data_IF_977192975273
#
_entry.id   IF_977192975273
#
_cell.length_a   1.000
_cell.length_b   1.000
_cell.length_c   1.000
_cell.angle_alpha   90.00
_cell.angle_beta   90.00
_cell.angle_gamma   90.00
#
_symmetry.space_group_name_H-M   'P 1'
#
loop_
_entity.id
_entity.type
_entity.pdbx_description
1 polymer ?
#
# COMPACT_ATOMS: atom_id res chain seq x y z
N UNK A 1 -15.32 9.06 -0.53
CA UNK A 1 -14.61 7.32 -0.55
C UNK A 1 -15.50 6.57 -1.57
N UNK A 2 -14.99 5.78 -2.33
CA UNK A 2 -15.86 4.89 -3.18
C UNK A 2 -16.80 3.65 -2.22
N UNK A 3 -17.65 3.55 -2.07
CA UNK A 3 -17.95 1.78 -0.93
C UNK A 3 -18.67 1.22 -2.35
N UNK A 4 -19.03 2.00 -3.17
CA UNK A 4 -19.98 0.54 -3.82
C UNK A 4 -19.48 1.55 -5.73
N UNK A 5 -19.67 -0.33 -6.70
CA UNK A 5 -19.67 0.27 -8.18
C UNK A 5 -20.87 -0.72 -8.46
N UNK A 6 -21.21 -0.13 -9.81
CA UNK A 6 -22.27 -1.52 -10.52
C UNK A 6 -21.84 -0.98 -11.47
N UNK A 7 -22.29 -2.53 -12.63
CA UNK A 7 -21.67 -2.24 -13.59
C UNK A 7 -23.38 -2.54 -14.43
N UNK A 8 -23.79 -1.43 -14.96
CA UNK A 8 -24.85 -1.31 -15.91
C UNK A 8 -24.70 -1.75 -17.25
N UNK A 9 -25.76 -2.67 -18.10
CA UNK A 9 -25.30 -2.86 -19.63
C UNK A 9 -26.66 -2.67 -20.10
N UNK A 10 -26.65 -1.85 -20.67
CA UNK A 10 -28.41 -1.80 -21.56
C UNK A 10 -27.88 -2.12 -23.28
N UNK A 11 -28.94 -2.96 -24.06
CA UNK A 11 -28.79 -3.21 -25.47
C UNK A 11 -29.48 -2.02 -25.90
N UNK A 12 -28.72 -1.67 -26.43
CA UNK A 12 -29.55 -0.33 -27.54
C UNK A 12 -30.18 -1.27 -29.08
N UNK A 13 -30.97 -1.28 -29.94
CA UNK A 13 -31.28 -1.29 -30.87
C UNK A 13 -32.74 -0.81 -31.76
N UNK A 14 -33.19 -0.84 -32.68
CA UNK A 14 -34.47 -0.25 -33.49
C UNK A 14 -35.68 -0.98 -32.88
N UNK A 15 -36.72 -0.55 -32.57
CA UNK A 15 -38.00 -0.84 -32.31
C UNK A 15 -38.42 -0.68 -31.18
N UNK A 16 -39.80 -1.05 -30.64
CA UNK A 16 -40.69 -0.63 -29.60
C UNK A 16 -39.90 -1.58 -28.14
N UNK A 17 -40.01 -0.96 -26.91
CA UNK A 17 -39.00 -1.88 -25.83
C UNK A 17 -39.87 -2.79 -25.87
N UNK A 18 -39.53 -4.45 -25.44
CA UNK A 18 -39.65 -5.67 -25.86
C UNK A 18 -40.48 -6.06 -24.31
N UNK A 19 -41.78 -6.37 -24.07
CA UNK A 19 -42.27 -7.03 -23.46
C UNK A 19 -42.49 -7.14 -21.77
N UNK A 20 -43.65 -7.51 -20.90
CA UNK A 20 -43.87 -7.22 -19.88
C UNK A 20 -43.14 -7.78 -18.85
N UNK A 21 -42.03 -8.27 -18.78
CA UNK A 21 -40.80 -8.34 -17.88
C UNK A 21 -39.58 -7.48 -17.79
N UNK A 22 -39.25 -7.09 -19.23
CA UNK A 22 -39.04 -5.63 -19.74
C UNK A 22 -37.69 -5.44 -19.44
N UNK A 23 -36.64 -5.91 -19.22
CA UNK A 23 -35.31 -5.54 -18.76
C UNK A 23 -34.18 -5.58 -19.82
N UNK A 24 -33.99 -4.46 -20.59
CA UNK A 24 -33.96 -3.62 -21.37
C UNK A 24 -32.08 -3.07 -20.30
N UNK A 25 -32.08 -3.06 -19.72
CA UNK A 25 -31.18 -2.93 -18.13
C UNK A 25 -31.23 -4.01 -17.15
N UNK A 26 -29.00 -4.39 -17.16
CA UNK A 26 -29.06 -5.23 -16.29
C UNK A 26 -27.72 -4.75 -15.37
N UNK A 27 -28.24 -4.29 -14.15
CA UNK A 27 -27.52 -3.59 -13.15
C UNK A 27 -26.86 -5.10 -12.24
N UNK A 28 -25.47 -4.71 -12.51
CA UNK A 28 -24.46 -5.91 -11.56
C UNK A 28 -23.54 -4.96 -10.41
N UNK A 29 -24.04 -4.98 -8.59
CA UNK A 29 -22.93 -5.16 -8.20
C UNK A 29 -21.54 -5.40 -8.47
N UNK A 30 -20.63 -4.59 -8.82
CA UNK A 30 -18.85 -5.08 -9.39
C UNK A 30 -17.98 -4.83 -8.37
N UNK A 31 -18.37 -3.69 -7.10
CA UNK A 31 -17.22 -3.58 -6.02
C UNK A 31 -18.35 -3.45 -4.95
N UNK A 32 -18.18 -3.93 -3.93
CA UNK A 32 -18.80 -3.57 -2.91
C UNK A 32 -17.28 -3.63 -1.45
N UNK A 33 -17.19 -2.80 -1.01
CA UNK A 33 -16.51 -2.37 0.11
C UNK A 33 -16.82 -3.32 1.32
N UNK A 34 -17.96 -3.17 1.62
CA UNK A 34 -18.53 -4.17 3.13
C UNK A 34 -19.96 -4.28 2.98
N UNK A 35 -20.40 -5.49 3.18
CA UNK A 35 -21.63 -6.47 3.17
C UNK A 35 -23.07 -5.47 3.34
N UNK A 36 -22.97 -4.22 4.34
CA UNK A 36 -23.31 -3.21 4.69
C UNK A 36 -23.28 -1.80 4.34
N UNK A 37 -23.91 -0.65 4.03
CA UNK A 37 -23.65 0.74 3.82
C UNK A 37 -24.50 1.33 4.76
N UNK A 38 -24.00 1.24 6.10
CA UNK A 38 -25.19 2.25 6.88
C UNK A 38 -25.19 3.51 6.94
N UNK A 39 -26.08 4.60 7.06
CA UNK A 39 -25.49 5.85 6.96
C UNK A 39 -24.54 6.45 8.07
N UNK A 40 -24.81 5.61 9.07
CA UNK A 40 -23.89 5.73 10.19
C UNK A 40 -22.61 5.83 10.30
N UNK A 41 -22.00 4.61 9.58
CA UNK A 41 -20.56 4.23 9.26
C UNK A 41 -19.96 5.42 8.35
N UNK A 42 -20.58 5.42 6.68
CA UNK A 42 -20.44 6.50 5.65
C UNK A 42 -20.70 7.91 6.37
N UNK A 43 -21.40 8.06 7.24
CA UNK A 43 -20.40 9.74 7.97
C UNK A 43 -19.58 9.93 8.37
N UNK A 44 -18.98 8.59 9.02
CA UNK A 44 -17.27 8.64 10.02
C UNK A 44 -16.13 8.56 9.01
N UNK A 45 -16.80 8.63 7.68
CA UNK A 45 -15.71 8.37 6.53
C UNK A 45 -15.06 9.79 5.85
N UNK A 46 -13.66 9.79 6.27
CA UNK A 46 -13.28 11.17 6.02
C UNK A 46 -13.20 11.17 4.41
N UNK A 47 -14.09 12.69 3.61
CA UNK A 47 -13.50 12.86 2.23
C UNK A 47 -12.22 12.57 1.48
N UNK A 48 -12.44 11.76 0.86
CA UNK A 48 -11.40 11.59 -0.25
C UNK A 48 -11.36 12.03 -1.39
N UNK A 49 -10.03 12.78 -0.98
CA UNK A 49 -9.68 14.07 -2.35
C UNK A 49 -9.50 13.06 -3.51
N UNK A 50 -9.52 11.93 -3.62
CA UNK A 50 -9.49 10.59 -4.92
C UNK A 50 -9.67 9.78 -4.30
N UNK A 51 -10.50 9.37 -5.55
CA UNK A 51 -11.02 7.79 -5.14
C UNK A 51 -10.88 7.53 -6.74
N UNK A 52 -10.16 6.20 -7.15
CA UNK A 52 -10.03 5.11 -8.43
C UNK A 52 -10.55 4.02 -7.69
N UNK A 53 -11.40 3.59 -9.09
CA UNK A 53 -12.06 2.52 -9.14
C UNK A 53 -10.91 1.65 -10.63
N UNK A 54 -10.75 0.15 -10.01
CA UNK A 54 -10.15 -0.19 -11.23
C UNK A 54 -10.66 -1.59 -11.19
N UNK A 55 -11.43 -1.69 -12.52
CA UNK A 55 -12.15 -2.92 -13.04
C UNK A 55 -11.87 -3.52 -14.13
N UNK A 56 -11.87 -4.77 -14.22
CA UNK A 56 -12.03 -5.82 -15.49
C UNK A 56 -13.00 -6.03 -16.29
N UNK A 57 -12.55 -5.83 -17.45
CA UNK A 57 -14.23 -6.26 -18.83
C UNK A 57 -13.74 -7.90 -18.82
N UNK A 58 -14.67 -8.47 -19.87
CA UNK A 58 -14.87 -9.74 -20.01
C UNK A 58 -13.45 -10.18 -21.04
N UNK A 59 -13.04 -9.17 -21.70
CA UNK A 59 -11.57 -9.18 -22.67
C UNK A 59 -10.76 -9.04 -21.89
N UNK A 60 -10.83 -8.84 -20.80
CA UNK A 60 -9.14 -8.14 -19.82
C UNK A 60 -8.56 -7.59 -19.83
N UNK A 61 -9.29 -5.81 -20.89
CA UNK A 61 -8.88 -4.41 -20.64
C UNK A 61 -9.33 -4.42 -19.03
N UNK A 62 -8.74 -3.26 -18.45
CA UNK A 62 -8.70 -2.73 -16.88
C UNK A 62 -9.01 -1.33 -17.53
N UNK A 63 -10.80 -1.24 -16.58
CA UNK A 63 -11.20 0.12 -16.75
C UNK A 63 -10.92 0.70 -15.53
N UNK A 64 -10.30 2.21 -15.47
CA UNK A 64 -10.18 3.32 -14.66
C UNK A 64 -11.21 4.37 -14.23
N UNK A 65 -11.62 4.02 -13.40
CA UNK A 65 -13.09 5.44 -13.20
C UNK A 65 -12.25 6.41 -11.79
N UNK A 66 -12.24 7.36 -11.91
CA UNK A 66 -11.02 8.63 -11.17
C UNK A 66 -12.43 9.52 -10.76
N UNK A 67 -12.73 9.54 -9.73
CA UNK A 67 -13.53 10.86 -8.81
C UNK A 67 -12.71 11.46 -8.14
N UNK A 68 -12.35 12.95 -7.92
CA UNK A 68 -12.13 13.89 -7.48
C UNK A 68 -12.68 15.03 -6.85
N UNK A 69 -12.36 15.01 -5.68
CA UNK A 69 -13.11 16.35 -5.19
C UNK A 69 -12.05 17.17 -3.99
N UNK A 70 -12.23 18.56 -4.30
CA UNK A 70 -11.18 19.78 -3.02
C UNK A 70 -12.34 20.61 -2.60
N UNK A 71 -13.64 20.38 -2.71
CA UNK A 71 -15.03 20.98 -2.12
C UNK A 71 -15.06 21.85 -3.03
N UNK A 72 -14.65 22.15 -3.56
CA UNK A 72 -15.30 23.06 -4.56
C UNK A 72 -15.69 22.65 -5.80
N UNK A 73 -14.44 21.60 -6.24
CA UNK A 73 -14.83 21.70 -7.75
C UNK A 73 -14.72 19.80 -7.79
N UNK A 74 -15.86 19.03 -8.21
CA UNK A 74 -15.66 17.59 -8.92
C UNK A 74 -14.78 17.41 -9.81
N UNK A 75 -14.01 16.20 -9.77
CA UNK A 75 -12.95 15.95 -11.26
C UNK A 75 -13.55 14.44 -11.66
N UNK A 76 -14.03 14.41 -12.17
CA UNK A 76 -14.52 12.73 -12.88
C UNK A 76 -13.85 12.44 -14.32
N UNK A 77 -12.88 11.14 -14.17
CA UNK A 77 -12.48 10.80 -15.33
C UNK A 77 -12.32 9.24 -15.52
N UNK A 78 -11.89 9.07 -16.44
CA UNK A 78 -12.00 7.43 -16.92
C UNK A 78 -11.14 7.20 -17.99
N UNK A 79 -10.28 6.14 -17.78
CA UNK A 79 -9.30 5.67 -19.02
C UNK A 79 -10.00 3.93 -18.81
N UNK A 80 -9.79 3.23 -20.08
CA UNK A 80 -9.38 1.57 -20.34
C UNK A 80 -7.87 1.33 -20.92
N UNK A 81 -7.28 0.44 -20.44
CA UNK A 81 -6.04 0.23 -20.80
C UNK A 81 -5.99 -1.68 -20.96
N UNK A 82 -5.46 -1.67 -22.23
CA UNK A 82 -5.20 -2.84 -22.29
C UNK A 82 -4.70 -4.61 -21.28
N UNK A 83 -5.34 -5.42 -20.94
CA UNK A 83 -5.05 -6.23 -20.36
C UNK A 83 -3.20 -6.43 -20.13
N UNK A 84 -2.69 -6.45 -20.82
CA UNK A 84 -0.98 -6.25 -21.61
C UNK A 84 -0.20 -5.06 -20.68
N UNK A 85 -0.37 -3.71 -21.07
CA UNK A 85 -0.02 -2.58 -21.13
C UNK A 85 -0.04 -2.32 -19.34
N UNK A 86 -1.31 -2.49 -18.95
CA UNK A 86 -1.32 -2.50 -17.20
C UNK A 86 -0.51 -3.63 -16.50
N UNK A 87 -0.27 -4.89 -16.58
CA UNK A 87 0.74 -5.62 -16.17
C UNK A 87 2.10 -5.29 -16.50
N UNK A 88 2.15 -4.90 -17.73
CA UNK A 88 3.84 -4.31 -18.09
C UNK A 88 4.24 -3.52 -17.21
N UNK A 89 3.53 -2.60 -16.86
CA UNK A 89 3.79 -0.84 -16.37
C UNK A 89 3.66 -1.26 -14.54
N UNK A 90 2.96 -2.26 -13.88
CA UNK A 90 2.75 -2.45 -12.73
C UNK A 90 4.15 -3.43 -12.28
N UNK A 91 4.44 -4.66 -13.27
CA UNK A 91 5.87 -5.06 -13.05
C UNK A 91 6.65 -4.27 -13.64
N UNK A 92 6.88 -3.37 -14.32
CA UNK A 92 8.04 -2.19 -14.23
C UNK A 92 8.06 -1.37 -13.16
N UNK A 93 7.29 -0.60 -13.05
CA UNK A 93 7.33 -0.14 -11.57
C UNK A 93 7.60 -1.44 -10.10
N UNK A 94 7.40 -2.45 -9.88
CA UNK A 94 7.94 -3.33 -9.18
C UNK A 94 9.56 -3.73 -9.29
N UNK A 95 10.18 -3.51 -10.36
CA UNK A 95 11.31 -4.23 -10.76
C UNK A 95 12.40 -3.07 -10.42
N UNK A 96 11.58 -1.20 -10.29
CA UNK A 96 12.08 -0.28 -10.25
C UNK A 96 12.38 -0.01 -8.67
N UNK A 97 11.61 -0.62 -7.77
CA UNK A 97 12.10 -1.06 -6.62
C UNK A 97 12.71 -2.19 -6.23
N UNK A 98 12.93 -2.97 -6.64
CA UNK A 98 13.72 -4.09 -6.52
C UNK A 98 15.24 -3.84 -6.80
N UNK A 99 15.43 -3.34 -8.41
CA UNK A 99 16.63 -2.36 -8.82
C UNK A 99 17.17 -1.57 -7.32
N UNK A 100 15.76 -0.41 -6.69
CA UNK A 100 16.49 -0.01 -5.58
C UNK A 100 16.76 -0.98 -4.41
N UNK A 101 16.34 -1.74 -4.07
CA UNK A 101 16.70 -2.80 -2.70
C UNK A 101 17.75 -3.54 -2.72
N UNK A 102 18.08 -3.94 -3.98
CA UNK A 102 19.07 -4.95 -4.16
C UNK A 102 20.22 -4.84 -5.16
N UNK A 103 19.96 -4.03 -6.24
CA UNK A 103 20.33 -4.01 -7.13
C UNK A 103 20.10 -4.36 -8.52
N UNK A 104 19.19 -5.27 -8.33
CA UNK A 104 18.30 -5.96 -9.70
C UNK A 104 17.58 -5.66 -9.94
N UNK A 105 16.47 -5.93 -11.25
CA UNK A 105 14.96 -6.18 -11.43
C UNK A 105 14.04 -7.38 -11.25
N UNK A 106 15.10 -8.54 -11.51
CA UNK A 106 14.98 -10.08 -11.00
C UNK A 106 14.19 -10.34 -9.58
N UNK A 107 13.54 -11.36 -9.12
CA UNK A 107 13.34 -11.38 -7.97
C UNK A 107 14.56 -11.51 -7.32
N UNK A 108 14.62 -11.17 -5.47
CA UNK A 108 15.60 -11.47 -4.72
C UNK A 108 16.03 -12.73 -4.26
N UNK A 109 17.39 -13.09 -4.37
CA UNK A 109 18.03 -14.09 -3.62
C UNK A 109 18.71 -14.30 -2.56
N UNK A 110 19.19 -15.25 -2.24
CA UNK A 110 19.88 -15.32 -1.19
C UNK A 110 21.47 -14.86 -1.36
N UNK A 111 21.78 -14.21 -2.28
CA UNK A 111 22.98 -13.90 -2.88
C UNK A 111 23.11 -12.60 -2.80
N UNK A 112 21.84 -11.65 -3.03
CA UNK A 112 21.38 -10.30 -2.89
C UNK A 112 21.43 -9.43 -1.31
N UNK A 113 22.21 -8.61 -1.66
CA UNK A 113 22.46 -8.00 -0.44
C UNK A 113 21.20 -6.62 -0.25
N UNK A 114 20.89 -6.19 0.73
CA UNK A 114 19.96 -5.04 0.72
C UNK A 114 20.91 -3.69 0.55
N UNK A 115 21.13 -2.70 -0.11
CA UNK A 115 21.40 -1.80 -0.67
C UNK A 115 21.55 -0.60 0.29
N UNK A 116 19.96 -0.08 1.26
CA UNK A 116 20.06 0.47 2.38
C UNK A 116 20.00 0.50 3.23
N UNK A 117 21.11 -0.65 3.79
CA UNK A 117 21.98 -1.10 4.96
C UNK A 117 21.84 0.21 6.32
N UNK A 118 21.85 0.41 7.11
CA UNK A 118 21.83 1.40 8.04
C UNK A 118 23.48 1.52 8.51
N UNK A 119 23.84 1.00 8.33
CA UNK A 119 25.54 0.59 8.46
C UNK A 119 26.43 1.55 7.21
N UNK A 120 25.46 1.85 5.95
CA UNK A 120 26.36 2.34 5.04
C UNK A 120 26.46 3.58 5.61
N UNK A 121 27.10 4.06 4.84
CA UNK A 121 27.82 5.77 5.25
C UNK A 121 26.83 6.49 4.63
N UNK A 122 26.20 7.70 5.39
CA UNK A 122 25.31 8.89 5.27
C UNK A 122 25.56 9.14 3.23
N UNK A 123 26.89 9.55 3.20
CA UNK A 123 27.09 10.13 1.91
C UNK A 123 26.37 9.26 0.86
N UNK A 124 27.36 7.77 0.94
CA UNK A 124 27.10 6.27 0.32
C UNK A 124 25.62 6.09 0.19
N UNK A 125 24.62 6.05 0.89
CA UNK A 125 22.66 6.33 1.17
C UNK A 125 22.61 8.02 -0.01
N UNK A 126 23.46 8.81 0.38
CA UNK A 126 22.87 10.19 -0.32
C UNK A 126 22.73 10.06 -2.06
N UNK A 127 23.98 9.57 -2.40
CA UNK A 127 24.55 9.21 -3.61
C UNK A 127 23.79 8.12 -4.26
N UNK A 128 23.42 7.16 -3.60
CA UNK A 128 22.53 6.45 -4.01
C UNK A 128 20.83 6.19 -3.81
N UNK A 129 20.23 7.46 -3.42
CA UNK A 129 18.87 7.92 -3.40
C UNK A 129 19.23 8.92 -4.56
N UNK A 130 19.65 9.74 -4.84
CA UNK A 130 19.75 10.77 -6.27
C UNK A 130 19.67 9.71 -7.45
N UNK A 131 20.25 8.07 -7.68
CA UNK A 131 20.81 7.45 -8.72
C UNK A 131 19.29 6.75 -9.07
N UNK A 132 19.02 5.84 -7.63
CA UNK A 132 17.67 5.21 -7.76
C UNK A 132 16.44 5.81 -8.08
N UNK A 133 16.30 7.27 -7.21
CA UNK A 133 15.04 8.12 -7.90
C UNK A 133 14.90 8.82 -9.57
N UNK A 134 16.46 8.64 -9.81
CA UNK A 134 16.23 9.15 -11.10
C UNK A 134 15.34 7.68 -11.96
N UNK A 135 16.09 6.42 -11.64
CA UNK A 135 15.07 5.28 -12.54
C UNK A 135 13.86 5.38 -11.78
N UNK A 136 13.14 5.32 -10.26
CA UNK A 136 12.11 5.54 -10.43
C UNK A 136 11.04 6.26 -10.69
N UNK A 137 11.77 7.55 -10.82
CA UNK A 137 10.79 8.48 -11.60
C UNK A 137 10.24 8.58 -12.80
N UNK A 138 11.40 8.10 -13.67
CA UNK A 138 10.97 7.26 -14.95
C UNK A 138 10.04 6.41 -15.20
N UNK A 139 9.55 5.33 -14.26
CA UNK A 139 8.56 4.30 -14.03
C UNK A 139 7.49 5.11 -13.71
N UNK A 140 7.37 6.02 -12.52
CA UNK A 140 6.50 6.37 -11.81
C UNK A 140 5.80 7.54 -12.76
N UNK A 141 5.93 8.11 -13.87
CA UNK A 141 5.85 9.05 -14.86
C UNK A 141 5.26 8.67 -15.47
N UNK A 142 5.66 7.23 -16.12
CA UNK A 142 5.54 6.75 -17.36
C UNK A 142 3.64 5.82 -16.32
N UNK A 143 3.69 5.54 -15.13
CA UNK A 143 2.36 5.13 -14.97
C UNK A 143 1.64 5.98 -14.79
N UNK A 144 2.15 7.64 -14.46
CA UNK A 144 1.05 8.68 -14.32
C UNK A 144 0.45 8.77 -15.71
N UNK A 145 1.01 9.16 -16.63
CA UNK A 145 1.03 8.86 -18.29
C UNK A 145 0.29 8.31 -18.82
N UNK A 146 0.16 6.73 -18.59
CA UNK A 146 -0.66 5.85 -19.19
C UNK A 146 -1.88 6.27 -18.33
N UNK A 147 -2.61 6.59 -17.04
CA UNK A 147 -3.39 7.17 -16.45
C UNK A 147 -4.14 8.52 -17.96
N UNK A 148 -3.48 9.90 -17.73
CA UNK A 148 -3.67 10.92 -18.19
C UNK A 148 -3.89 10.97 -19.28
N UNK A 149 -3.09 9.99 -20.53
CA UNK A 149 -3.46 9.61 -22.10
C UNK A 149 -5.32 9.22 -22.17
N UNK A 150 -5.38 8.42 -20.82
CA UNK A 150 -6.36 7.55 -21.30
C UNK A 150 -7.64 8.12 -20.60
N UNK A 151 -7.13 9.05 -19.09
CA UNK A 151 -8.61 9.87 -18.87
C UNK A 151 -9.23 11.26 -19.30
N UNK A 152 -10.31 10.45 -19.96
CA UNK A 152 -11.44 11.09 -20.16
C UNK A 152 -11.94 12.80 -20.88
N UNK A 153 -10.38 13.45 -20.67
CA UNK A 153 -10.85 14.82 -21.31
C UNK A 153 -9.36 15.56 -21.82
N UNK A 154 -8.53 14.62 -22.30
CA UNK A 154 -6.82 14.78 -23.10
C UNK A 154 -6.64 15.22 -22.10
N UNK A 155 -5.49 16.24 -22.42
CA UNK A 155 -4.09 17.25 -21.70
C UNK A 155 -4.84 17.86 -20.75
N UNK A 156 -5.57 18.55 -21.03
CA UNK A 156 -6.53 19.44 -19.30
C UNK A 156 -7.22 18.74 -18.36
N UNK A 157 -7.50 17.39 -18.73
CA UNK A 157 -7.93 16.67 -17.65
C UNK A 157 -6.57 16.43 -16.81
N UNK A 158 -5.24 16.20 -17.45
CA UNK A 158 -4.39 15.61 -16.26
C UNK A 158 -3.50 16.80 -15.86
N UNK A 159 -3.71 18.20 -16.42
CA UNK A 159 -3.51 19.01 -15.66
C UNK A 159 -4.49 19.21 -14.43
N UNK A 160 -6.17 19.36 -14.49
CA UNK A 160 -6.77 19.71 -13.70
C UNK A 160 -6.21 18.02 -12.59
N UNK A 161 -6.00 17.23 -12.74
CA UNK A 161 -5.82 16.20 -11.63
C UNK A 161 -4.52 16.62 -11.34
N UNK A 162 -3.39 17.07 -11.55
CA UNK A 162 -2.28 17.23 -11.50
C UNK A 162 -2.60 18.48 -9.98
N UNK A 163 -3.03 19.37 -10.92
CA UNK A 163 -3.85 20.85 -9.40
C UNK A 163 -4.83 19.96 -8.25
N UNK A 164 -5.47 18.72 -8.75
CA UNK A 164 -5.88 18.52 -7.21
C UNK A 164 -5.58 17.60 -6.48
N UNK A 165 -4.43 16.92 -6.93
CA UNK A 165 -3.35 16.54 -6.45
C UNK A 165 -2.24 17.19 -6.12
N UNK A 166 -1.98 18.13 -5.79
CA UNK A 166 -0.72 19.49 -5.61
C UNK A 166 -0.85 19.52 -3.90
N UNK A 167 -1.79 19.57 -3.11
CA UNK A 167 -1.81 19.45 -1.54
C UNK A 167 -2.02 17.76 -1.08
N UNK A 168 -1.08 17.29 0.10
CA UNK A 168 -1.57 16.36 1.15
C UNK A 168 -3.23 15.95 1.07
N UNK A 169 -3.59 14.77 0.78
CA UNK A 169 -5.08 14.53 0.84
C UNK A 169 -5.33 13.11 0.86
N UNK A 170 -6.57 12.72 1.12
CA UNK A 170 -6.49 10.97 1.07
C UNK A 170 -7.14 10.75 -0.09
N UNK A 171 -6.25 9.28 -0.59
CA UNK A 171 -6.51 8.59 -1.62
C UNK A 171 -6.89 7.21 -1.47
N UNK A 172 -7.90 7.00 -2.33
CA UNK A 172 -8.11 5.35 -2.27
C UNK A 172 -7.91 5.21 -4.17
N UNK A 173 -7.51 3.46 -3.83
CA UNK A 173 -7.62 2.68 -4.88
C UNK A 173 -8.90 1.63 -4.07
N UNK A 174 -9.70 1.32 -5.26
CA UNK A 174 -10.43 -0.01 -5.00
C UNK A 174 -10.03 -0.44 -6.35
N UNK A 175 -10.55 -2.27 -6.30
CA UNK A 175 -10.36 -3.04 -7.23
C UNK A 175 -11.10 -3.97 -7.02
N UNK A 176 -11.65 -4.71 -8.20
CA UNK A 176 -12.20 -5.86 -8.43
C UNK A 176 -11.50 -6.85 -8.27
N UNK A 177 -11.44 -7.78 -6.96
CA UNK A 177 -10.81 -9.00 -6.74
C UNK A 177 -9.57 -9.92 -7.27
N UNK A 178 -9.47 -9.54 -8.58
CA UNK A 178 -8.59 -10.58 -9.47
C UNK A 178 -6.99 -9.46 -8.62
N UNK A 179 -5.70 -10.38 -8.72
CA UNK A 179 -4.75 -9.79 -7.56
C UNK A 179 -3.77 -9.09 -8.85
N UNK A 180 -4.06 -9.65 -9.73
CA UNK A 180 -3.81 -8.71 -10.68
C UNK A 180 -3.71 -7.61 -11.09
N UNK A 181 -4.89 -7.12 -10.36
CA UNK A 181 -5.80 -5.89 -10.43
C UNK A 181 -5.17 -4.56 -9.27
N UNK A 182 -4.08 -5.05 -8.53
CA UNK A 182 -3.26 -4.04 -7.68
C UNK A 182 -2.54 -2.77 -8.40
N UNK A 183 -2.45 -1.72 -8.93
CA UNK A 183 -1.17 -0.86 -9.17
C UNK A 183 -0.71 0.01 -7.92
N UNK A 184 0.54 -0.36 -7.75
CA UNK A 184 1.16 -0.06 -6.55
C UNK A 184 1.24 2.15 -7.17
N UNK A 185 0.16 2.53 -6.49
CA UNK A 185 -0.66 3.83 -6.46
C UNK A 185 0.54 5.01 -5.81
N UNK A 186 1.47 4.30 -4.77
CA UNK A 186 2.33 5.26 -4.04
C UNK A 186 3.27 5.40 -4.86
N UNK A 187 3.72 4.48 -5.99
CA UNK A 187 4.37 4.78 -7.08
C UNK A 187 4.50 5.83 -8.22
N UNK A 188 2.80 6.04 -8.49
CA UNK A 188 2.46 7.01 -9.26
C UNK A 188 3.39 8.52 -8.90
N UNK A 189 4.17 9.18 -9.84
CA UNK A 189 4.78 10.57 -9.85
C UNK A 189 4.31 11.42 -10.88
N UNK A 190 3.70 12.33 -10.30
CA UNK A 190 2.60 13.72 -11.30
C UNK A 190 3.44 14.81 -11.18
N UNK A 191 4.56 14.84 -11.02
CA UNK A 191 5.36 16.13 -11.44
C UNK A 191 5.92 16.14 -12.39
N UNK A 192 5.65 17.52 -13.72
CA UNK A 192 6.29 17.37 -14.49
C UNK A 192 7.86 16.92 -14.93
N UNK A 193 8.42 16.05 -15.59
CA UNK A 193 9.63 15.90 -15.69
C UNK A 193 10.46 15.16 -16.85
N UNK A 194 11.61 15.82 -17.76
CA UNK A 194 12.28 14.74 -18.44
C UNK A 194 13.13 13.68 -17.95
N UNK A 195 12.29 12.62 -18.27
CA UNK A 195 13.00 11.59 -17.19
C UNK A 195 14.58 11.49 -18.28
N UNK A 196 14.52 11.49 -19.31
CA UNK A 196 15.90 11.61 -20.04
C UNK A 196 17.10 12.31 -19.86
N UNK A 197 16.73 13.53 -18.70
CA UNK A 197 17.21 15.07 -18.96
C UNK A 197 17.73 15.16 -17.26
N UNK A 198 17.38 14.57 -16.28
CA UNK A 198 17.24 14.54 -15.13
C UNK A 198 18.66 15.26 -14.52
N UNK A 199 19.24 16.19 -14.19
CA UNK A 199 20.11 17.00 -13.67
C UNK A 199 20.46 17.13 -12.36
N UNK A 200 19.24 16.77 -11.73
CA UNK A 200 19.32 16.89 -9.87
C UNK A 200 18.14 16.66 -9.38
N UNK A 201 18.48 16.69 -8.15
CA UNK A 201 17.08 16.94 -7.00
C UNK A 201 16.75 18.18 -6.60
N UNK A 202 15.50 18.14 -6.32
CA UNK A 202 14.93 19.38 -5.66
C UNK A 202 15.73 20.58 -4.78
N UNK A 203 16.12 21.82 -4.81
CA UNK A 203 16.90 21.95 -3.57
C UNK A 203 16.52 22.35 -2.78
N UNK A 204 14.95 22.70 -2.49
CA UNK A 204 13.91 22.62 -1.53
C UNK A 204 14.44 21.52 -0.38
N UNK A 205 14.26 20.19 -1.10
CA UNK A 205 13.90 18.96 -0.60
C UNK A 205 15.42 18.63 0.01
N UNK A 206 16.70 18.90 -0.68
CA UNK A 206 17.80 18.61 -0.40
C UNK A 206 18.12 19.83 1.22
N UNK A 207 17.60 20.86 1.58
CA UNK A 207 17.42 21.79 2.38
C UNK A 207 16.56 21.44 3.71
N UNK A 208 15.32 20.85 3.32
CA UNK A 208 14.45 20.45 4.36
C UNK A 208 15.02 19.08 4.80
N UNK A 209 15.75 18.02 3.69
CA UNK A 209 16.20 16.50 4.17
C UNK A 209 17.39 17.33 5.19
N UNK A 210 18.20 17.87 5.05
CA UNK A 210 19.18 18.65 5.96
C UNK A 210 19.21 19.13 7.03
N UNK A 211 18.22 19.81 6.90
CA UNK A 211 17.80 20.61 8.17
C UNK A 211 17.10 19.51 8.95
N UNK A 212 16.19 18.65 9.14
CA UNK A 212 15.67 17.08 9.48
C UNK A 212 16.34 16.83 10.11
N UNK A 213 17.84 16.06 9.02
CA UNK A 213 19.01 15.22 9.78
C UNK A 213 19.87 15.87 10.70
N UNK A 214 20.00 16.99 11.19
CA UNK A 214 20.49 17.96 11.98
C UNK A 214 19.57 18.43 13.21
N UNK A 215 18.79 18.48 12.83
CA UNK A 215 17.54 19.25 13.95
C UNK A 215 16.44 18.06 14.55
N UNK A 216 16.17 17.21 13.59
CA UNK A 216 15.15 16.60 13.86
C UNK A 216 13.71 17.33 13.02
N UNK A 217 12.40 16.73 13.42
CA UNK A 217 11.72 16.77 12.97
C UNK A 217 10.75 16.25 11.77
N UNK A 218 9.62 16.47 10.79
CA UNK A 218 9.60 16.11 10.15
C UNK A 218 9.26 16.46 8.90
N UNK A 219 9.60 15.22 7.54
CA UNK A 219 9.36 15.80 6.42
C UNK A 219 8.18 16.52 6.09
N UNK A 220 7.24 15.96 6.26
CA UNK A 220 5.78 16.17 6.26
C UNK A 220 5.54 17.46 6.54
N UNK A 221 5.89 18.50 7.18
CA UNK A 221 5.92 19.95 8.50
C UNK A 221 6.50 20.44 6.68
N UNK A 222 7.75 20.00 5.73
CA UNK A 222 8.43 21.04 4.99
C UNK A 222 7.50 20.97 3.33
N UNK A 223 8.09 22.03 2.79
CA UNK A 223 6.91 22.77 1.53
C UNK A 223 7.08 21.53 0.53
N UNK A 224 8.12 20.92 0.46
CA UNK A 224 7.72 19.95 -0.60
C UNK A 224 6.73 18.87 -0.88
N UNK A 225 6.52 18.61 0.89
CA UNK A 225 5.34 17.73 0.82
C UNK A 225 4.11 18.18 1.53
N UNK A 226 4.25 19.70 1.12
CA UNK A 226 2.46 20.18 1.90
C UNK A 226 2.26 20.77 0.37
N UNK A 227 2.69 20.81 -0.71
CA UNK A 227 2.22 21.11 -2.45
C UNK A 227 2.63 22.56 -2.43
N UNK A 228 3.77 23.02 -1.94
CA UNK A 228 4.56 24.10 -2.55
C UNK A 228 5.88 23.68 -3.00
N UNK A 229 6.26 23.07 -3.50
CA UNK A 229 7.63 22.66 -4.15
C UNK A 229 7.90 23.42 -5.20
N UNK A 230 9.16 24.38 -4.83
CA UNK A 230 9.60 25.38 -6.02
C UNK A 230 9.67 24.79 -7.38
N UNK A 231 10.35 23.34 -7.47
CA UNK A 231 10.60 22.67 -8.12
C UNK A 231 9.82 21.53 -9.40
N UNK A 232 8.59 21.57 -8.69
CA UNK A 232 7.14 21.07 -8.92
C UNK A 232 7.06 21.20 -10.77
N UNK A 233 7.16 22.26 -11.41
CA UNK A 233 7.55 22.34 -12.42
C UNK A 233 8.71 22.33 -13.50
N UNK A 234 9.77 21.96 -12.54
CA UNK A 234 11.17 22.21 -13.08
C UNK A 234 11.19 20.47 -14.09
N UNK A 235 10.84 20.28 -14.91
CA UNK A 235 11.44 19.55 -16.43
C UNK A 235 12.91 18.11 -15.66
N UNK A 236 14.00 19.16 -15.44
CA UNK A 236 15.51 18.13 -15.13
C UNK A 236 15.58 18.05 -13.50
N UNK A 237 14.77 18.29 -12.95
CA UNK A 237 14.70 18.62 -11.40
C UNK A 237 13.98 16.95 -10.90
N UNK A 238 14.33 16.50 -9.83
CA UNK A 238 13.68 15.28 -9.33
C UNK A 238 13.21 15.74 -8.10
N UNK A 239 12.04 15.39 -7.45
CA UNK A 239 11.65 15.88 -5.73
C UNK A 239 10.57 14.42 -5.70
N UNK A 240 11.24 14.07 -4.81
CA UNK A 240 10.55 13.11 -3.52
C UNK A 240 8.63 13.06 -3.70
N UNK A 241 8.57 14.57 -3.33
CA UNK A 241 7.71 14.94 -3.17
C UNK A 241 6.38 14.59 -4.10
N UNK A 242 6.51 14.54 -5.60
CA UNK A 242 6.31 13.74 -6.70
C UNK A 242 5.74 12.70 -6.57
N UNK A 243 5.98 11.52 -5.76
CA UNK A 243 5.47 10.49 -5.69
C UNK A 243 4.67 10.53 -4.69
N UNK A 244 3.50 10.10 -5.10
CA UNK A 244 1.95 9.51 -4.23
C UNK A 244 2.31 9.64 -2.99
N UNK A 245 3.25 7.98 -2.57
CA UNK A 245 3.58 7.41 -1.65
C UNK A 245 4.35 8.29 -0.43
N UNK A 246 4.70 9.27 -0.87
CA UNK A 246 4.73 10.24 0.18
C UNK A 246 4.12 11.31 0.60
N UNK A 247 3.48 12.01 -0.19
CA UNK A 247 2.57 13.53 -0.39
C UNK A 247 1.20 13.23 -0.17
N UNK A 248 0.53 11.65 0.05
CA UNK A 248 -0.75 11.55 0.31
C UNK A 248 -1.12 10.63 1.22
N UNK A 249 -2.16 10.26 1.90
CA UNK A 249 -2.91 9.37 2.76
C UNK A 249 -3.39 8.57 2.14
N UNK A 250 -2.46 7.32 1.73
CA UNK A 250 -2.98 6.26 0.37
C UNK A 250 -3.73 4.87 1.01
N UNK A 251 -4.30 4.17 0.86
CA UNK A 251 -5.42 3.24 1.55
C UNK A 251 -5.91 2.55 0.50
N UNK A 252 -5.64 1.22 -0.16
CA UNK A 252 -6.05 0.29 -0.72
C UNK A 252 -7.12 -1.12 -0.57
N UNK A 253 -8.65 -0.22 -0.16
CA UNK A 253 -8.87 -1.02 0.84
C UNK A 253 -9.80 -2.62 -0.36
N UNK A 254 -9.68 -3.60 0.53
CA UNK A 254 -10.02 -4.93 0.06
C UNK A 254 -11.98 -5.01 -0.01
N UNK A 255 -12.01 -5.32 -1.10
CA UNK A 255 -13.45 -5.59 -0.98
C UNK A 255 -13.54 -6.96 -0.30
N UNK A 256 -15.15 -6.71 0.33
CA UNK A 256 -15.38 -7.62 1.26
C UNK A 256 -16.47 -8.62 1.15
N UNK A 257 -17.45 -8.86 -0.05
CA UNK A 257 -19.29 -8.81 -0.22
C UNK A 257 -19.74 -9.37 0.83
N UNK A 258 -18.40 -10.43 1.16
CA UNK A 258 -19.72 -11.85 1.93
C UNK A 258 -18.35 -11.76 3.21
N UNK A 259 -17.66 -10.31 3.69
CA UNK A 259 -16.79 -10.11 4.88
C UNK A 259 -17.60 -9.83 5.95
N UNK A 260 -16.68 -9.31 7.03
CA UNK A 260 -17.70 -8.23 7.92
C UNK A 260 -17.55 -7.10 7.54
N UNK A 261 -18.66 -6.43 7.95
CA UNK A 261 -18.91 -4.62 7.87
C UNK A 261 -17.66 -4.18 7.67
N UNK A 262 -17.36 -2.78 7.11
CA UNK A 262 -16.28 -2.25 6.79
C UNK A 262 -15.85 -1.59 8.58
N UNK A 263 -14.39 -1.87 9.07
CA UNK A 263 -14.12 -1.50 10.28
C UNK A 263 -13.31 0.20 9.94
N UNK A 264 -14.11 1.23 10.59
CA UNK A 264 -13.30 2.12 10.67
C UNK A 264 -12.31 2.55 11.70
N UNK A 265 -12.71 1.73 12.89
CA UNK A 265 -11.38 1.95 14.04
C UNK A 265 -11.66 0.28 14.71
N UNK A 266 -10.54 0.50 15.20
CA UNK A 266 -9.88 -0.49 16.33
C UNK A 266 -10.47 -0.23 17.51
N UNK A 267 -11.12 -0.54 18.14
CA UNK A 267 -11.42 -0.33 19.44
C UNK A 267 -10.33 -1.01 20.87
N UNK A 268 -10.00 -0.50 21.62
CA UNK A 268 -9.41 -0.79 22.92
C UNK A 268 -9.76 -0.57 24.01
N UNK A 269 -9.62 -1.03 25.52
CA UNK A 269 -9.85 -0.55 26.56
C UNK A 269 -8.33 -0.81 27.38
N UNK A 270 -7.96 0.17 28.03
CA UNK A 270 -6.84 0.29 29.18
C UNK A 270 -5.69 0.78 28.13
N UNK A 271 -5.20 -0.83 27.56
CA UNK A 271 -3.53 -1.15 26.99
C UNK A 271 -4.01 -1.80 25.54
N UNK A 272 -3.69 -1.28 24.31
CA UNK A 272 -4.01 -1.78 23.08
C UNK A 272 -3.06 -3.35 23.34
N UNK A 273 -3.12 -4.41 22.44
CA UNK A 273 -2.81 -5.71 22.44
C UNK A 273 -2.33 -5.92 21.24
N UNK A 274 -0.82 -6.48 21.29
CA UNK A 274 -0.02 -6.96 19.90
C UNK A 274 0.15 -8.17 19.97
N UNK A 275 -0.36 -8.94 19.28
CA UNK A 275 -0.03 -10.55 19.48
C UNK A 275 0.90 -10.70 18.07
N UNK A 276 2.18 -10.93 18.03
CA UNK A 276 3.44 -11.40 17.30
C UNK A 276 3.75 -12.53 17.41
N UNK A 277 4.03 -12.61 15.85
CA UNK A 277 4.67 -13.67 15.50
C UNK A 277 5.70 -13.94 15.12
N UNK A 278 6.74 -14.82 15.17
CA UNK A 278 7.93 -14.20 14.85
C UNK A 278 9.04 -15.44 14.74
N UNK A 279 9.77 -15.18 13.74
CA UNK A 279 11.02 -16.19 13.21
C UNK A 279 11.97 -15.64 13.87
N UNK A 280 12.46 -16.50 14.68
CA UNK A 280 13.99 -16.41 15.59
C UNK A 280 15.10 -16.17 15.47
N UNK A 281 15.66 -16.60 13.82
CA UNK A 281 16.60 -16.41 13.51
C UNK A 281 17.44 -15.39 12.76
N UNK A 282 16.39 -14.12 12.78
CA UNK A 282 16.18 -13.00 12.39
C UNK A 282 17.80 -12.00 13.47
N UNK A 283 18.63 -11.52 12.86
CA UNK A 283 19.50 -11.14 13.37
C UNK A 283 19.30 -9.86 13.95
N UNK A 284 18.21 -8.80 13.63
CA UNK A 284 17.71 -7.35 14.60
C UNK A 284 16.71 -8.05 15.10
N UNK A 285 16.20 -9.34 15.61
CA UNK A 285 15.09 -9.44 16.35
C UNK A 285 15.38 -9.26 17.93
N UNK A 286 16.30 -9.16 18.31
CA UNK A 286 16.90 -9.13 19.46
C UNK A 286 16.64 -7.29 20.17
N UNK A 287 17.11 -6.57 19.48
CA UNK A 287 17.45 -4.97 19.41
C UNK A 287 15.58 -4.25 18.89
N UNK A 288 14.86 -5.26 18.05
CA UNK A 288 13.65 -4.97 17.36
C UNK A 288 12.71 -5.15 18.80
N UNK A 289 12.47 -6.62 19.38
CA UNK A 289 11.99 -6.56 20.59
C UNK A 289 11.86 -5.72 21.82
N UNK A 290 13.41 -4.73 21.95
CA UNK A 290 13.07 -4.11 23.07
C UNK A 290 13.03 -2.79 22.70
N UNK A 291 12.74 -2.41 21.54
CA UNK A 291 12.17 -0.99 21.00
C UNK A 291 10.57 -1.83 21.02
N UNK A 292 10.01 -2.32 20.62
CA UNK A 292 8.59 -2.99 20.82
C UNK A 292 8.05 -3.24 22.43
N UNK A 293 9.10 -3.24 23.24
CA UNK A 293 9.03 -3.21 24.66
C UNK A 293 8.67 -1.71 25.54
N UNK A 294 8.80 -1.20 24.45
CA UNK A 294 8.86 0.56 25.02
C UNK A 294 7.26 1.18 24.11
N UNK A 295 7.16 0.49 23.28
CA UNK A 295 5.60 0.81 23.12
C UNK A 295 4.55 0.96 24.22
N UNK A 296 3.40 1.57 24.14
CA UNK A 296 2.44 2.13 25.33
C UNK A 296 1.13 0.71 24.86
N UNK A 297 2.02 -0.22 24.84
CA UNK A 297 0.99 -1.63 24.30
C UNK A 297 1.62 -2.59 25.25
N UNK A 298 0.51 -3.43 25.61
CA UNK A 298 0.71 -5.55 25.68
C UNK A 298 1.22 -6.29 24.63
N UNK A 299 2.55 -6.38 24.43
CA UNK A 299 3.21 -7.30 24.01
C UNK A 299 3.12 -8.57 24.32
N UNK A 300 2.39 -9.44 23.40
CA UNK A 300 2.46 -10.70 23.56
C UNK A 300 3.58 -11.55 22.12
N UNK A 301 4.16 -12.53 22.60
CA UNK A 301 5.19 -13.22 21.56
C UNK A 301 5.26 -14.27 22.02
N UNK A 302 5.06 -15.22 20.64
CA UNK A 302 5.10 -16.63 20.21
C UNK A 302 6.25 -16.99 18.92
N UNK A 303 6.60 -17.60 18.73
CA UNK A 303 7.30 -18.94 17.42
C UNK A 303 7.43 -19.82 17.00
N UNK A 304 6.82 -20.76 18.43
CA UNK A 304 6.52 -22.09 17.91
C UNK A 304 4.74 -21.38 17.13
N UNK A 305 4.84 -22.62 16.53
CA UNK A 305 3.80 -22.54 15.38
C UNK A 305 2.41 -22.72 16.07
N UNK A 306 2.36 -24.60 16.90
CA UNK A 306 1.15 -24.32 17.97
C UNK A 306 0.84 -22.81 18.97
N UNK A 307 1.98 -22.59 19.36
CA UNK A 307 1.90 -21.58 20.35
C UNK A 307 1.14 -20.16 19.95
N UNK A 308 1.91 -19.81 18.60
CA UNK A 308 1.56 -18.86 17.49
C UNK A 308 -0.41 -18.79 17.77
N UNK A 309 -0.50 -20.14 17.25
CA UNK A 309 -2.03 -20.53 17.02
C UNK A 309 -2.70 -20.17 18.41
N UNK A 310 -2.41 -20.44 19.35
CA UNK A 310 -2.83 -20.66 20.88
C UNK A 310 -2.94 -19.00 21.04
N UNK A 311 -1.72 -18.23 20.79
CA UNK A 311 -2.40 -16.62 21.00
C UNK A 311 -3.10 -16.25 19.69
N UNK A 312 -3.18 -16.58 18.72
CA UNK A 312 -3.93 -15.81 17.72
C UNK A 312 -5.57 -15.88 17.93
N UNK A 313 -5.79 -17.19 18.70
CA UNK A 313 -7.06 -18.05 19.23
C UNK A 313 -7.77 -17.22 19.90
N UNK A 314 -6.84 -17.31 21.30
CA UNK A 314 -6.79 -16.73 22.77
C UNK A 314 -7.56 -15.44 22.90
N UNK A 315 -7.12 -14.61 21.80
CA UNK A 315 -7.19 -13.34 21.89
C UNK A 315 -7.72 -12.26 20.89
N UNK A 316 -8.02 -10.56 21.59
CA UNK A 316 -8.38 -9.91 20.92
C UNK A 316 -7.45 -8.76 20.81
N UNK A 317 -6.35 -8.85 19.90
CA UNK A 317 -5.78 -7.82 19.31
C UNK A 317 -5.89 -6.83 18.90
N UNK A 318 -5.44 -5.98 18.75
CA UNK A 318 -5.56 -4.47 18.16
C UNK A 318 -4.73 -4.45 16.71
N UNK A 319 -3.43 -5.36 17.15
CA UNK A 319 -2.26 -5.31 16.09
C UNK A 319 -1.91 -6.93 16.10
N UNK A 320 -2.25 -6.98 15.25
CA UNK A 320 -1.03 -8.86 15.16
C UNK A 320 -0.47 -8.73 13.50
N UNK A 321 0.86 -8.83 14.52
CA UNK A 321 2.32 -8.37 14.13
C UNK A 321 3.16 -9.56 13.37
N UNK A 322 3.45 -9.97 12.50
CA UNK A 322 3.91 -11.16 11.65
C UNK A 322 5.41 -10.54 11.39
N UNK A 323 6.39 -10.49 11.98
CA UNK A 323 7.96 -10.34 11.93
C UNK A 323 8.60 -11.83 11.57
N UNK A 324 8.14 -12.17 10.35
CA UNK A 324 8.49 -13.40 9.75
C UNK A 324 8.89 -13.64 8.36
N UNK A 325 9.40 -14.87 7.46
CA UNK A 325 9.34 -14.99 5.95
C UNK A 325 8.17 -15.37 5.42
N UNK A 326 7.75 -14.77 4.36
CA UNK A 326 6.81 -14.63 3.26
C UNK A 326 7.24 -15.76 2.41
N UNK A 327 6.75 -16.91 2.01
CA UNK A 327 7.15 -17.96 1.23
C UNK A 327 5.69 -18.40 0.11
N UNK A 328 6.24 -19.63 -0.97
CA UNK A 328 5.22 -20.52 -1.33
C UNK A 328 5.86 -21.60 -0.93
N UNK A 329 4.49 -22.37 -0.13
CA UNK A 329 4.54 -23.69 0.59
C UNK A 329 3.50 -24.22 -0.65
N UNK A 330 4.24 -25.31 -1.50
CA UNK A 330 3.98 -26.05 -2.04
C UNK A 330 2.56 -25.64 -3.53
N UNK A 331 2.85 -24.03 -3.62
CA UNK A 331 2.45 -23.35 -4.31
C UNK A 331 1.29 -22.04 -4.16
N UNK A 332 1.04 -22.52 -2.76
CA UNK A 332 0.19 -21.54 -2.05
C UNK A 332 0.94 -20.69 -1.05
N UNK A 333 0.60 -19.36 -1.33
CA UNK A 333 1.37 -18.32 -0.05
C UNK A 333 1.08 -18.77 1.82
N UNK A 334 2.24 -18.63 1.90
CA UNK A 334 2.47 -19.10 3.19
C UNK A 334 3.51 -18.05 3.97
N UNK A 335 3.28 -17.95 5.25
CA UNK A 335 3.76 -16.78 6.72
C UNK A 335 4.73 -17.77 7.24
N UNK A 336 6.05 -17.84 7.34
CA UNK A 336 7.18 -18.84 8.21
C UNK A 336 7.54 -18.17 9.24
N UNK A 337 7.02 -18.67 10.98
CA UNK A 337 7.60 -18.26 11.64
C UNK A 337 8.49 -19.75 12.32
N UNK A 338 8.81 -19.14 13.52
CA UNK A 338 9.90 -20.13 14.29
C UNK A 338 10.59 -20.19 14.07
N UNK A 339 12.09 -21.04 13.57
CA UNK A 339 13.61 -21.26 12.93
C UNK A 339 13.46 -21.66 12.00
N UNK A 340 14.79 -22.09 11.29
CA UNK A 340 15.42 -23.20 10.59
C UNK A 340 15.19 -24.32 10.88
N UNK A 341 15.51 -24.44 12.10
CA UNK A 341 15.40 -26.06 12.91
C UNK A 341 14.09 -26.36 12.88
N UNK A 342 13.23 -25.43 13.36
CA UNK A 342 12.14 -25.66 13.86
C UNK A 342 10.75 -24.91 13.16
N UNK A 343 10.93 -25.44 11.84
CA UNK A 343 9.90 -24.02 11.36
C UNK A 343 8.19 -24.47 11.01
N UNK A 344 7.56 -22.97 11.05
CA UNK A 344 5.86 -22.76 11.91
C UNK A 344 5.19 -22.38 10.29
N UNK A 345 4.55 -23.21 9.44
CA UNK A 345 4.13 -22.58 8.18
C UNK A 345 2.28 -22.14 8.64
N UNK A 346 1.90 -20.88 7.84
CA UNK A 346 0.82 -20.62 7.75
C UNK A 346 0.32 -20.21 6.70
N UNK A 347 -0.14 -21.62 6.04
CA UNK A 347 -0.17 -21.27 4.73
C UNK A 347 -2.17 -20.34 4.49
N UNK A 348 -2.61 -20.41 3.26
CA UNK A 348 -4.08 -19.38 3.30
C UNK A 348 -5.14 -20.33 4.14
N UNK A 349 -4.85 -22.01 3.92
CA UNK A 349 -6.30 -22.73 4.43
C UNK A 349 -5.85 -22.93 6.46
N UNK A 350 -4.80 -22.21 6.84
CA UNK A 350 -4.54 -22.52 8.14
C UNK A 350 -5.85 -21.59 8.74
N UNK A 351 -5.90 -20.59 8.17
CA UNK A 351 -6.68 -19.57 8.94
C UNK A 351 -8.30 -20.15 9.72
N UNK A 352 -8.86 -20.16 7.76
CA UNK A 352 -10.19 -21.29 7.94
C UNK A 352 -10.43 -21.86 8.86
N UNK A 353 -9.38 -23.42 8.57
CA UNK A 353 -9.37 -24.62 9.17
C UNK A 353 -9.31 -24.71 10.74
N UNK A 354 -8.25 -23.79 11.18
CA UNK A 354 -8.34 -23.59 12.36
C UNK A 354 -8.76 -22.71 13.49
N UNK A 355 -10.08 -21.80 12.41
CA UNK A 355 -11.09 -20.98 12.98
C UNK A 355 -10.13 -19.90 13.91
N UNK A 356 -9.12 -19.01 13.52
CA UNK A 356 -8.77 -18.05 13.87
C UNK A 356 -8.95 -16.50 13.02
N UNK A 357 -9.79 -16.00 14.55
CA UNK A 357 -10.57 -15.22 13.93
C UNK A 357 -11.00 -13.93 15.16
N UNK A 358 -10.75 -13.09 14.80
CA UNK A 358 -11.23 -11.52 15.44
C UNK A 358 -12.89 -10.69 15.47
N UNK A 359 -13.79 -11.00 15.24
CA UNK A 359 -15.04 -10.53 15.13
C UNK A 359 -14.87 -9.56 16.09
N UNK A 360 -14.95 -9.41 17.12
CA UNK A 360 -14.67 -7.87 17.78
C UNK A 360 -13.67 -7.26 17.65
N UNK A 361 -12.39 -7.58 17.79
CA UNK A 361 -11.56 -6.55 17.88
C UNK A 361 -11.02 -6.40 16.63
N UNK A 362 -10.96 -6.64 15.37
CA UNK A 362 -10.51 -6.47 14.39
C UNK A 362 -9.68 -6.21 14.05
N UNK A 363 -8.25 -6.64 14.39
CA UNK A 363 -7.32 -6.24 14.50
C UNK A 363 -6.89 -5.69 12.77
N UNK A 364 -6.14 -4.30 12.70
CA UNK A 364 -5.38 -4.70 11.69
C UNK A 364 -4.00 -5.49 11.77
N UNK A 365 -3.40 -5.79 10.50
CA UNK A 365 -2.53 -7.30 10.46
C UNK A 365 -1.41 -6.67 9.94
N UNK A 366 0.09 -6.59 9.91
CA UNK A 366 1.07 -5.76 9.92
C UNK A 366 2.16 -6.96 9.44
N UNK A 367 2.05 -7.34 8.28
CA UNK A 367 3.28 -8.74 7.25
C UNK A 367 4.08 -7.95 7.20
N UNK A 368 5.65 -8.18 8.14
CA UNK A 368 6.62 -8.03 7.63
C UNK A 368 7.29 -9.20 7.50
N UNK A 369 7.49 -9.84 6.01
CA UNK A 369 7.67 -11.07 5.22
C UNK A 369 8.63 -10.86 4.91
N UNK A 370 10.27 -11.52 5.14
CA UNK A 370 11.17 -10.81 5.09
C UNK A 370 12.12 -12.03 3.91
N UNK A 371 13.18 -11.70 2.94
CA UNK A 371 13.33 -13.08 1.85
C UNK A 371 12.51 -13.19 1.28
N UNK A 372 11.38 -12.87 0.83
CA UNK A 372 10.40 -13.58 0.11
C UNK A 372 11.06 -13.90 -1.27
N UNK A 373 11.27 -15.35 -1.53
CA UNK A 373 11.94 -15.86 -3.09
C UNK A 373 10.62 -15.99 -3.96
N UNK A 374 9.29 -15.98 -3.66
CA UNK A 374 8.61 -16.90 -4.47
C UNK A 374 6.59 -16.36 -4.77
N UNK A 375 6.81 -15.73 -3.78
CA UNK A 375 5.41 -14.86 -3.51
C UNK A 375 5.04 -13.55 -4.62
N UNK A 376 4.45 -13.94 -5.58
CA UNK A 376 4.07 -12.63 -6.19
C UNK A 376 2.85 -11.69 -5.89
N UNK A 377 2.40 -10.64 -6.00
CA UNK A 377 1.67 -9.89 -5.56
C UNK A 377 0.49 -10.35 -5.70
N UNK A 378 0.67 -10.97 -6.65
CA UNK A 378 -1.12 -11.41 -6.51
C UNK A 378 -1.36 -12.60 -6.02
N UNK A 379 -0.33 -13.16 -5.26
CA UNK A 379 -0.58 -14.55 -4.28
C UNK A 379 -0.36 -13.39 -3.01
N UNK A 380 0.12 -12.65 -2.70
CA UNK A 380 0.06 -12.04 -1.33
C UNK A 380 -1.21 -11.16 -1.15
N UNK A 381 -2.37 -10.68 -2.38
CA UNK A 381 -3.22 -10.52 -2.74
C UNK A 381 -4.43 -11.19 -1.70
N UNK A 382 -4.20 -12.69 -2.47
CA UNK A 382 -5.17 -13.53 -2.22
C UNK A 382 -4.55 -13.92 -0.27
N UNK A 383 -3.66 -13.77 -0.30
CA UNK A 383 -3.34 -13.95 1.37
C UNK A 383 -4.26 -12.91 2.30
N UNK A 384 -3.78 -11.49 1.83
CA UNK A 384 -4.81 -10.55 2.32
C UNK A 384 -6.51 -10.73 2.31
N UNK A 385 -6.96 -11.08 0.98
CA UNK A 385 -8.33 -11.36 0.99
C UNK A 385 -8.68 -12.21 2.15
N UNK A 386 -7.42 -13.71 2.03
CA UNK A 386 -8.31 -14.51 3.07
C UNK A 386 -8.39 -13.91 4.60
N UNK A 387 -6.73 -12.99 5.07
CA UNK A 387 -7.38 -12.10 6.23
C UNK A 387 -8.04 -11.37 6.72
N UNK A 388 -8.83 -10.64 5.36
CA UNK A 388 -9.85 -9.97 6.07
C UNK A 388 -11.29 -10.24 5.85
N UNK A 389 -11.39 -11.46 5.17
CA UNK A 389 -12.88 -12.22 4.66
C UNK A 389 -12.93 -13.27 5.58
N UNK A 390 -11.83 -13.98 6.36
CA UNK A 390 -12.27 -15.41 7.38
C UNK A 390 -11.23 -15.20 8.45
N UNK A 391 -10.29 -13.61 8.87
CA UNK A 391 -9.97 -13.77 10.20
C UNK A 391 -11.20 -12.20 10.52
N UNK A 392 -11.87 -11.75 10.19
CA UNK A 392 -12.30 -10.23 10.19
C UNK A 392 -11.49 -9.17 10.58
N UNK A 393 -9.98 -9.28 10.09
CA UNK A 393 -8.96 -8.11 10.36
C UNK A 393 -9.68 -6.91 9.61
N UNK A 394 -9.47 -5.63 10.27
CA UNK A 394 -9.81 -4.22 9.52
C UNK A 394 -8.80 -4.21 8.43
N UNK A 395 -7.69 -4.26 8.41
CA UNK A 395 -7.07 -4.14 7.24
C UNK A 395 -5.64 -5.35 7.13
N UNK A 396 -4.86 -5.11 6.05
CA UNK A 396 -3.47 -5.51 6.12
C UNK A 396 -2.62 -4.91 5.40
N UNK A 397 -1.71 -4.42 6.62
CA UNK A 397 -0.05 -3.69 5.65
C UNK A 397 0.52 -5.06 5.00
N UNK A 398 1.10 -4.77 3.73
CA UNK A 398 1.94 -6.08 3.36
C UNK A 398 2.89 -4.89 2.11
N UNK A 399 4.10 -5.77 1.48
CA UNK A 399 4.60 -5.43 0.51
C UNK A 399 4.47 -5.73 -0.99
N UNK A 400 5.14 -4.57 -1.94
CA UNK A 400 4.80 -5.17 -3.06
C UNK A 400 6.02 -6.02 -4.19
N UNK A 401 7.34 -5.72 -3.33
CA UNK A 401 8.28 -6.34 -3.34
C UNK A 401 8.69 -7.43 -2.22
N UNK A 402 9.67 -8.53 -2.16
CA UNK A 402 10.51 -8.84 -1.33
C UNK A 402 11.26 -7.84 0.01
N UNK A 403 11.08 -7.58 1.20
CA UNK A 403 11.46 -6.74 1.67
C UNK A 403 12.74 -7.48 2.40
N UNK A 404 13.92 -6.94 3.12
CA UNK A 404 14.97 -7.16 3.87
C UNK A 404 14.65 -7.18 5.69
N UNK A 405 15.12 -7.57 6.74
CA UNK A 405 14.98 -7.40 7.98
C UNK A 405 15.22 -5.97 8.40
N UNK A 406 16.02 -5.26 7.81
CA UNK A 406 16.48 -3.84 8.42
C UNK A 406 15.28 -2.72 7.70
N UNK A 407 14.98 -3.27 6.70
CA UNK A 407 13.63 -2.08 6.21
C UNK A 407 12.51 -2.36 7.40
N UNK A 408 12.36 -3.77 7.39
CA UNK A 408 10.89 -4.26 8.13
C UNK A 408 10.93 -3.74 9.38
N UNK A 409 11.70 -3.80 10.23
CA UNK A 409 12.05 -3.40 11.41
C UNK A 409 12.02 -1.93 10.87
N UNK A 410 12.67 -1.06 10.29
CA UNK A 410 12.51 0.11 10.55
C UNK A 410 11.44 0.56 9.90
N UNK A 411 10.59 0.14 9.23
CA UNK A 411 9.18 0.73 8.54
C UNK A 411 8.11 0.21 10.52
N UNK A 412 8.64 0.18 10.64
CA UNK A 412 7.71 -0.91 11.68
C UNK A 412 8.03 -0.37 13.12
N UNK A 413 9.10 0.57 13.08
CA UNK A 413 9.26 0.87 14.55
C UNK A 413 8.48 2.52 13.94
N UNK A 414 8.80 2.74 13.10
CA UNK A 414 8.68 4.13 12.53
C UNK A 414 6.66 4.28 12.53
N UNK A 415 6.21 3.36 11.80
CA UNK A 415 4.33 3.44 11.69
C UNK A 415 3.83 2.95 12.98
N UNK A 416 4.31 1.74 13.86
CA UNK A 416 3.50 1.14 15.10
C UNK A 416 3.11 2.05 16.25
N UNK A 417 4.04 3.10 16.40
CA UNK A 417 4.05 4.19 17.35
C UNK A 417 2.73 5.15 16.95
N UNK A 418 3.05 5.57 15.72
CA UNK A 418 2.22 6.54 15.07
C UNK A 418 0.67 6.05 14.95
N UNK A 419 0.67 4.79 15.07
CA UNK A 419 -0.82 3.90 14.86
C UNK A 419 -1.47 4.03 16.07
N UNK A 420 -0.56 3.50 17.05
CA UNK A 420 -1.32 3.26 18.77
C UNK A 420 -1.16 5.02 19.31
N UNK A 421 -1.05 5.72 18.67
CA UNK A 421 -1.14 7.23 19.24
C UNK A 421 -2.37 7.61 18.58
N UNK A 422 -3.24 6.59 17.88
CA UNK A 422 -4.92 7.20 17.25
C UNK A 422 -4.56 7.92 15.43
N UNK A 423 -3.35 7.45 15.16
CA UNK A 423 -2.77 8.19 13.71
C UNK A 423 -3.89 7.53 12.79
N UNK A 424 -4.37 7.62 12.05
CA UNK A 424 -5.00 7.33 11.15
C UNK A 424 -4.03 6.46 10.16
N UNK A 425 -4.54 4.87 9.58
CA UNK A 425 -3.10 4.48 9.17
C UNK A 425 -2.82 5.03 7.76
N UNK A 426 -3.44 5.62 6.93
CA UNK A 426 -2.99 6.35 5.63
C UNK A 426 -2.05 7.13 5.58
N UNK A 427 -2.17 8.09 6.74
CA UNK A 427 -1.17 9.05 7.36
C UNK A 427 0.13 8.45 8.73
N UNK A 428 -0.08 7.28 8.74
CA UNK A 428 0.64 6.28 9.82
C UNK A 428 1.87 5.88 8.87
N UNK A 429 1.48 5.04 7.51
CA UNK A 429 2.29 5.28 6.62
C UNK A 429 3.55 5.94 5.84
N UNK A 430 1.97 7.03 5.38
CA UNK A 430 3.04 8.25 4.64
C UNK A 430 3.77 9.33 6.02
N UNK A 431 4.07 8.99 7.21
CA UNK A 431 4.85 9.52 8.04
C UNK A 431 6.08 8.78 7.87
N UNK A 432 5.88 7.29 8.20
CA UNK A 432 6.86 5.98 8.14
C UNK A 432 7.95 6.19 6.66
N UNK A 433 7.13 6.65 6.19
CA UNK A 433 7.64 6.63 4.67
C UNK A 433 8.49 7.32 4.49
N UNK A 434 7.94 8.93 5.13
CA UNK A 434 8.69 10.05 5.41
C UNK A 434 10.04 9.85 5.71
N UNK A 435 9.76 9.22 7.38
CA UNK A 435 10.79 9.27 8.45
C UNK A 435 11.89 8.27 7.65
N UNK A 436 11.67 7.57 6.63
CA UNK A 436 13.03 6.30 6.25
C UNK A 436 13.16 7.34 5.35
N UNK A 437 13.16 8.17 4.38
CA UNK A 437 13.61 9.05 3.40
C UNK A 437 14.06 10.13 3.95
N UNK A 438 14.00 10.34 5.51
CA UNK A 438 14.83 11.54 5.95
C UNK A 438 16.33 10.89 6.43
N UNK A 439 16.42 9.28 6.22
CA UNK A 439 17.45 8.49 6.29
C UNK A 439 18.34 8.06 5.24
N UNK A 440 17.82 9.02 3.91
CA UNK A 440 17.87 8.52 2.55
C UNK A 440 17.94 7.32 1.97
N UNK A 441 16.42 6.82 2.82
CA UNK A 441 16.29 5.45 2.25
C UNK A 441 14.79 5.60 1.84
N UNK A 442 14.41 5.64 0.39
CA UNK A 442 13.23 5.34 -0.24
C UNK A 442 12.59 4.61 0.08
N UNK A 443 12.33 3.40 0.03
CA UNK A 443 11.93 2.05 0.02
C UNK A 443 10.81 2.10 0.93
N UNK A 444 10.58 2.80 1.98
CA UNK A 444 9.39 3.19 2.52
C UNK A 444 8.01 2.87 1.67
N UNK A 445 8.17 3.38 0.44
CA UNK A 445 6.85 3.43 -1.04
C UNK A 445 6.79 1.69 -1.42
N UNK A 446 7.86 0.65 -0.74
CA UNK A 446 7.16 -0.96 -0.83
C UNK A 446 6.33 -1.16 -0.50
N UNK A 447 5.58 0.03 0.69
CA UNK A 447 4.54 -0.68 1.95
C UNK A 447 3.31 -0.51 1.04
N UNK A 448 2.26 -1.47 1.34
CA UNK A 448 0.95 -0.84 1.20
C UNK A 448 -0.26 -1.11 2.14
N UNK A 449 -1.04 -0.50 2.15
CA UNK A 449 -2.02 -0.71 3.16
C UNK A 449 -3.14 -1.02 2.63
N UNK A 450 -3.57 -2.79 2.98
CA UNK A 450 -4.82 -3.34 2.31
C UNK A 450 -5.94 -3.21 2.77
#
# INVERSE_FOLDING_TARGET
>A
MLVQSRLVTVQVGPGAPLTETGLQQRSVLDYNLSPALTPRHLNQVEPHTLSIMMNSDSGGNQSFRILGDDGQQRYEGSATLGEGEIVSLIDAVRRGLRLMAWGREDEWTEKDAYRYAPAQPAKTLSDRLFQDMKQLVGRGTRLYQTLDTQIGRGTGGAEELRELMRKPGVVQMAGKISANDVVPIALIYDYLIDSQDIRGMCPAFLSSLAKVQQNGGSLSAEPCFNGECPSRDNLNIICPSGFWGFRHDIGVPTPTPYGPELALTINYTGTPLIDMAVYTDFAQLPPHLARLDKLPATVQRKSDRGEVITLLKGNQPQLVYFYCHGLLQDTNPALLVGSKASPGYFTTDTWGNLRIRWPQARPLMFINGCHTTAISPAQALNLVKVLVEKTAAAGVIGTEITIFEELAQAFAEAMIPLFLGGMPLGRAMREARLQLLARNNPLGLAYTPH
#
